data_IF_419668626568
#
_entry.id   IF_419668626568
#
_cell.length_a   1.000
_cell.length_b   1.000
_cell.length_c   1.000
_cell.angle_alpha   90.00
_cell.angle_beta   90.00
_cell.angle_gamma   90.00
#
_symmetry.space_group_name_H-M   'P 1'
#
loop_
_entity.id
_entity.type
_entity.pdbx_description
1 polymer ?
#
# COMPACT_ATOMS: atom_id res chain seq x y z
N UNK A 1 29.71 -14.02 -9.30
CA UNK A 1 29.56 -14.03 -10.02
C UNK A 1 28.25 -14.52 -10.26
N UNK A 2 27.16 -14.06 -11.38
CA UNK A 2 26.08 -13.86 -11.53
C UNK A 2 25.91 -15.44 -12.57
N UNK A 3 25.27 -16.24 -12.67
CA UNK A 3 25.14 -17.56 -12.98
C UNK A 3 24.22 -17.22 -14.42
N UNK A 4 24.28 -17.29 -15.56
CA UNK A 4 23.48 -17.12 -16.13
C UNK A 4 22.25 -18.03 -16.19
N UNK A 5 20.99 -17.71 -15.58
CA UNK A 5 20.23 -17.96 -15.53
C UNK A 5 19.39 -18.81 -17.41
N UNK A 6 18.74 -20.16 -16.93
CA UNK A 6 18.14 -20.65 -18.67
C UNK A 6 16.79 -19.85 -18.44
N UNK A 7 16.68 -19.67 -19.93
CA UNK A 7 14.57 -19.50 -19.65
C UNK A 7 13.86 -20.71 -19.61
N UNK A 8 12.63 -20.09 -18.94
CA UNK A 8 11.73 -20.83 -18.38
C UNK A 8 11.97 -21.62 -17.08
N UNK A 9 13.40 -21.16 -15.87
CA UNK A 9 13.46 -22.02 -14.86
C UNK A 9 12.53 -20.76 -13.88
N UNK A 10 12.38 -21.92 -12.91
CA UNK A 10 11.79 -20.78 -11.71
C UNK A 10 12.97 -20.34 -10.81
N UNK A 11 13.31 -19.10 -10.58
CA UNK A 11 13.84 -18.57 -10.35
C UNK A 11 14.09 -18.13 -8.76
N UNK A 12 12.86 -18.54 -8.26
CA UNK A 12 12.49 -18.13 -7.07
C UNK A 12 11.44 -18.73 -6.89
N UNK A 13 10.97 -19.09 -5.45
CA UNK A 13 9.81 -19.52 -4.41
C UNK A 13 9.18 -18.30 -3.68
N UNK A 14 8.46 -17.51 -3.33
CA UNK A 14 8.00 -17.24 -2.00
C UNK A 14 6.81 -17.71 -1.10
N UNK A 15 7.50 -18.16 -0.10
CA UNK A 15 5.95 -18.97 0.60
C UNK A 15 5.21 -17.59 1.22
N UNK A 16 3.87 -18.48 1.12
CA UNK A 16 2.51 -17.38 1.57
C UNK A 16 2.46 -16.88 2.98
N UNK A 17 3.67 -17.41 4.01
CA UNK A 17 3.83 -17.13 5.03
C UNK A 17 4.89 -15.40 5.16
N UNK A 18 5.29 -15.64 4.02
CA UNK A 18 6.51 -13.91 3.74
C UNK A 18 5.63 -13.04 3.35
N UNK A 19 4.34 -13.68 2.53
CA UNK A 19 3.55 -12.30 1.87
C UNK A 19 3.11 -11.49 3.07
N UNK A 20 3.00 -10.45 2.98
CA UNK A 20 2.90 -9.24 4.06
C UNK A 20 1.00 -8.57 2.97
N UNK A 21 -0.46 -8.94 3.52
CA UNK A 21 -1.43 -8.97 3.09
C UNK A 21 -2.53 -8.34 3.87
N UNK A 22 -3.68 -7.72 3.34
CA UNK A 22 -4.76 -7.16 4.30
C UNK A 22 -5.18 -8.26 5.42
N UNK A 23 -5.23 -9.25 4.89
CA UNK A 23 -6.05 -10.43 5.96
C UNK A 23 -4.99 -10.56 7.25
N UNK A 24 -3.84 -10.53 7.16
CA UNK A 24 -2.86 -10.63 8.03
C UNK A 24 -3.11 -9.40 9.36
N UNK A 25 -3.23 -8.66 8.20
CA UNK A 25 -3.39 -6.83 9.16
C UNK A 25 -4.48 -7.31 9.75
N UNK A 26 -5.58 -7.56 9.84
CA UNK A 26 -7.31 -7.19 10.05
C UNK A 26 -7.05 -8.62 11.42
N UNK A 27 -6.07 -9.70 11.31
CA UNK A 27 -5.76 -10.40 12.69
C UNK A 27 -4.60 -9.55 13.53
N UNK A 28 -3.86 -8.72 13.24
CA UNK A 28 -2.85 -8.08 14.23
C UNK A 28 -3.89 -7.01 14.77
N UNK A 29 -2.57 -6.67 16.21
CA UNK A 29 -2.64 -5.77 17.13
C UNK A 29 -3.56 -4.72 16.46
N UNK A 30 -3.24 -4.25 15.26
CA UNK A 30 -3.69 -3.02 14.37
C UNK A 30 -4.95 -3.33 14.22
N UNK A 31 -5.36 -4.80 13.80
CA UNK A 31 -6.24 -4.79 12.93
C UNK A 31 -7.44 -4.88 13.73
N UNK A 32 -7.00 -5.36 15.13
CA UNK A 32 -8.33 -5.42 16.39
C UNK A 32 -8.51 -4.06 16.69
N UNK A 33 -7.42 -3.64 17.05
CA UNK A 33 -7.62 -1.68 17.36
C UNK A 33 -8.51 -0.97 16.67
N UNK A 34 -8.63 -1.49 15.33
CA UNK A 34 -9.61 -1.14 13.77
C UNK A 34 -10.92 -1.40 14.64
N UNK A 35 -10.88 -2.74 14.93
CA UNK A 35 -12.58 -3.20 15.07
C UNK A 35 -13.01 -2.14 16.46
N UNK A 36 -12.17 -2.15 17.73
CA UNK A 36 -12.66 -1.94 18.51
C UNK A 36 -13.05 -0.14 18.23
N UNK A 37 -12.03 0.77 17.94
CA UNK A 37 -12.49 2.07 17.54
C UNK A 37 -13.42 2.30 16.47
N UNK A 38 -13.48 1.51 15.53
CA UNK A 38 -14.29 1.66 14.45
C UNK A 38 -15.45 0.31 14.43
N UNK A 39 -16.45 0.08 15.01
CA UNK A 39 -17.06 -1.17 14.77
C UNK A 39 -17.81 -1.06 13.80
N UNK A 40 -17.94 -2.57 13.45
CA UNK A 40 -18.50 -2.62 12.25
C UNK A 40 -20.18 -2.01 11.84
N UNK A 41 -20.48 -1.26 11.03
CA UNK A 41 -22.00 -1.33 10.59
C UNK A 41 -22.94 -2.22 10.98
N UNK A 42 -24.08 -2.07 10.77
CA UNK A 42 -25.21 -2.90 11.10
C UNK A 42 -25.29 -3.84 9.65
N UNK A 43 -24.76 -3.58 8.56
CA UNK A 43 -24.32 -4.52 7.44
C UNK A 43 -23.67 -5.59 7.72
N UNK A 44 -22.63 -5.73 8.88
CA UNK A 44 -21.35 -6.08 9.20
C UNK A 44 -20.17 -5.51 8.63
N UNK A 45 -20.47 -4.87 8.20
CA UNK A 45 -19.02 -4.45 7.31
C UNK A 45 -17.84 -3.53 7.83
N UNK A 46 -16.75 -3.62 8.24
CA UNK A 46 -15.92 -2.74 8.43
C UNK A 46 -16.22 -1.21 7.68
N UNK A 47 -16.10 0.14 8.63
CA UNK A 47 -15.77 1.53 7.79
C UNK A 47 -14.35 1.43 7.62
N UNK A 48 -13.78 1.10 7.90
CA UNK A 48 -12.38 1.00 7.54
C UNK A 48 -12.09 0.09 6.43
N UNK A 49 -11.69 0.40 5.28
CA UNK A 49 -10.78 -0.22 3.99
C UNK A 49 -9.00 -1.40 4.33
N UNK A 50 -9.43 -2.48 3.29
CA UNK A 50 -8.73 -3.20 3.88
C UNK A 50 -7.08 -2.35 3.38
N UNK A 51 -7.15 -1.77 2.61
CA UNK A 51 -5.75 -0.63 2.11
C UNK A 51 -5.64 0.17 3.51
N UNK A 52 -6.35 0.28 4.23
CA UNK A 52 -6.14 1.46 5.26
C UNK A 52 -5.46 0.52 6.33
N UNK A 53 -6.26 -0.88 6.77
CA UNK A 53 -5.73 -1.40 7.94
C UNK A 53 -4.16 -2.05 7.27
N UNK A 54 -4.30 -2.72 6.04
CA UNK A 54 -2.68 -2.48 5.58
C UNK A 54 -1.68 -1.69 6.00
N UNK A 55 -1.83 -0.34 5.54
CA UNK A 55 -1.24 0.79 5.51
C UNK A 55 -0.66 0.94 7.04
N UNK A 56 -1.61 0.67 8.03
CA UNK A 56 -1.16 1.33 9.42
C UNK A 56 -0.46 -0.13 9.99
N UNK A 57 -0.76 -1.06 9.64
CA UNK A 57 0.35 -2.77 9.84
C UNK A 57 1.46 -2.43 9.38
N UNK A 58 1.76 -1.99 8.20
CA UNK A 58 2.88 -1.22 7.35
C UNK A 58 3.74 -0.44 8.23
N UNK A 59 3.18 0.70 8.93
CA UNK A 59 3.52 1.57 9.93
C UNK A 59 3.97 0.77 10.91
N UNK A 60 3.22 0.29 11.94
CA UNK A 60 3.82 -0.59 12.73
C UNK A 60 4.63 -1.51 12.84
N UNK A 61 4.91 -2.35 11.75
CA UNK A 61 5.82 -3.30 11.01
C UNK A 61 7.22 -1.81 10.93
N UNK A 62 6.97 -0.95 10.57
CA UNK A 62 8.07 -0.21 10.64
C UNK A 62 9.25 0.28 11.66
N UNK A 63 7.98 0.88 12.40
CA UNK A 63 8.49 0.91 14.14
C UNK A 63 8.63 -0.09 14.99
N UNK A 64 8.30 -1.41 15.16
CA UNK A 64 8.45 -2.42 15.61
C UNK A 64 8.99 -3.78 14.93
N UNK A 65 10.67 -3.97 15.73
CA UNK A 65 11.35 -4.82 15.37
C UNK A 65 11.13 -6.50 15.55
N UNK A 66 10.17 -6.47 16.19
CA UNK A 66 9.58 -7.83 16.79
C UNK A 66 8.21 -8.13 15.47
N UNK A 67 7.99 -7.04 14.75
CA UNK A 67 6.78 -7.65 13.73
C UNK A 67 7.35 -8.72 12.96
N UNK A 68 6.63 -9.36 12.97
CA UNK A 68 7.06 -10.52 11.76
C UNK A 68 7.70 -9.82 10.30
N UNK A 69 7.25 -8.78 9.82
CA UNK A 69 7.52 -8.58 8.40
C UNK A 69 8.27 -7.05 8.63
N UNK A 70 8.96 -7.27 9.95
CA UNK A 70 9.77 -5.91 10.25
C UNK A 70 11.27 -5.93 8.92
N UNK A 71 11.72 -6.66 8.61
CA UNK A 71 12.79 -6.49 7.82
C UNK A 71 12.13 -6.19 6.22
N UNK A 72 11.41 -6.75 5.47
CA UNK A 72 10.29 -6.16 4.76
C UNK A 72 10.06 -4.79 4.89
N UNK A 73 9.25 -4.01 6.09
CA UNK A 73 8.94 -2.69 5.78
C UNK A 73 9.87 -2.03 5.88
N UNK A 74 11.12 -2.54 6.70
CA UNK A 74 12.61 -1.81 6.61
C UNK A 74 13.49 -1.77 5.08
N UNK A 75 13.09 -2.53 4.51
CA UNK A 75 13.73 -2.48 2.95
C UNK A 75 13.19 -2.09 1.97
N UNK A 76 11.63 -1.42 2.31
CA UNK A 76 10.86 -0.32 1.39
C UNK A 76 11.31 0.89 1.41
N UNK A 77 11.36 1.61 0.35
CA UNK A 77 11.96 2.92 0.47
C UNK A 77 11.01 3.88 0.89
N UNK A 78 12.26 4.94 1.66
CA UNK A 78 10.96 6.27 2.46
C UNK A 78 10.70 6.57 1.09
N UNK A 79 10.82 6.84 0.04
CA UNK A 79 9.93 7.98 -0.44
C UNK A 79 9.23 7.00 -1.85
N UNK A 80 8.20 7.39 -1.56
CA UNK A 80 6.98 6.63 -2.79
C UNK A 80 7.27 7.34 -4.24
N UNK A 81 7.33 6.02 -5.21
CA UNK A 81 7.65 7.00 -6.76
C UNK A 81 6.27 7.32 -7.13
N UNK A 82 5.14 7.99 -6.54
CA UNK A 82 4.08 8.75 -6.95
C UNK A 82 4.16 10.08 -6.54
N UNK A 83 3.23 11.10 -7.23
CA UNK A 83 3.11 12.10 -7.17
C UNK A 83 2.91 12.81 -5.78
N UNK A 84 2.40 11.88 -4.75
CA UNK A 84 2.44 12.20 -3.39
C UNK A 84 3.91 12.67 -3.04
N UNK A 85 5.03 11.63 -3.33
CA UNK A 85 6.33 11.94 -2.97
C UNK A 85 7.21 13.11 -4.22
N UNK A 86 6.47 13.59 -4.75
CA UNK A 86 7.19 14.46 -5.88
C UNK A 86 7.49 15.76 -4.93
N UNK A 87 8.44 16.64 -5.39
CA UNK A 87 8.72 18.17 -5.11
C UNK A 87 7.43 18.63 -5.09
N UNK A 88 7.03 19.70 -4.15
CA UNK A 88 6.29 20.59 -4.03
C UNK A 88 5.70 21.49 -5.69
N UNK A 89 6.38 21.81 -6.30
CA UNK A 89 6.54 22.60 -7.54
C UNK A 89 5.84 21.51 -8.30
N UNK A 90 6.31 20.07 -8.58
CA UNK A 90 5.60 19.15 -9.86
C UNK A 90 4.45 18.78 -8.64
N UNK A 91 3.71 18.98 -7.74
CA UNK A 91 2.61 18.25 -6.93
C UNK A 91 1.64 19.24 -8.11
N UNK A 92 1.54 20.92 -8.18
CA UNK A 92 0.36 21.49 -8.61
C UNK A 92 0.47 21.04 -9.74
N UNK A 93 1.52 21.14 -10.92
CA UNK A 93 1.41 20.83 -12.11
C UNK A 93 0.60 19.69 -12.38
N UNK A 94 0.66 18.67 -11.70
CA UNK A 94 -0.13 17.55 -12.22
C UNK A 94 -1.52 17.61 -12.02
N UNK A 95 -2.06 18.67 -10.71
CA UNK A 95 -3.29 18.73 -10.13
C UNK A 95 -3.58 20.21 -11.27
N UNK A 96 -3.45 20.63 -12.12
CA UNK A 96 -3.73 21.27 -13.13
C UNK A 96 -3.77 20.64 -14.65
N UNK A 97 -2.83 20.12 -14.56
CA UNK A 97 -3.12 18.83 -15.53
C UNK A 97 -4.32 18.14 -15.62
N UNK A 98 -4.82 17.47 -14.32
CA UNK A 98 -5.72 16.64 -14.10
C UNK A 98 -7.15 17.81 -14.34
N UNK A 99 -7.08 18.79 -13.93
CA UNK A 99 -8.03 19.34 -14.09
C UNK A 99 -8.58 19.74 -15.33
N UNK A 100 -7.34 20.25 -15.95
CA UNK A 100 -7.25 20.64 -17.76
C UNK A 100 -7.89 19.25 -18.05
N UNK A 101 -7.42 17.88 -18.12
CA UNK A 101 -7.77 16.98 -18.38
C UNK A 101 -9.62 16.57 -18.19
N UNK A 102 -10.02 16.84 -17.31
CA UNK A 102 -11.63 16.90 -16.70
C UNK A 102 -12.16 17.79 -17.79
N UNK A 103 -11.86 19.33 -17.81
CA UNK A 103 -12.29 20.03 -18.69
C UNK A 103 -12.16 20.03 -19.87
N UNK A 104 -11.11 19.10 -20.67
CA UNK A 104 -11.86 18.77 -22.04
C UNK A 104 -12.77 17.72 -21.96
N UNK A 105 -12.45 16.72 -21.09
CA UNK A 105 -13.46 15.45 -21.29
C UNK A 105 -14.87 16.05 -21.16
N UNK A 106 -15.23 16.84 -20.18
CA UNK A 106 -16.71 17.48 -20.50
C UNK A 106 -16.83 18.60 -20.96
N UNK A 107 -16.20 19.40 -21.43
CA UNK A 107 -16.90 20.47 -22.30
C UNK A 107 -15.73 20.36 -23.91
N UNK A 108 -15.62 19.67 -24.71
CA UNK A 108 -14.24 19.43 -25.59
C UNK A 108 -15.09 18.67 -26.22
N UNK A 109 -15.56 17.59 -25.64
CA UNK A 109 -16.55 16.27 -26.20
C UNK A 109 -18.13 16.62 -27.14
N UNK A 110 -18.21 18.12 -26.96
CA UNK A 110 -19.36 18.60 -28.04
C UNK A 110 -18.99 18.04 -29.93
#
# INVERSE_FOLDING_TARGET
AQSALPQGEVIAKVPQSCVFSSEKAWESAVGQACLDTFPKGEDGKSKVSNKMVFLLDLIAARSNKEHPQAAYAASLPSTAPSPVGWPPALRWQRRAEEEMEVYRSVYLSV
#
